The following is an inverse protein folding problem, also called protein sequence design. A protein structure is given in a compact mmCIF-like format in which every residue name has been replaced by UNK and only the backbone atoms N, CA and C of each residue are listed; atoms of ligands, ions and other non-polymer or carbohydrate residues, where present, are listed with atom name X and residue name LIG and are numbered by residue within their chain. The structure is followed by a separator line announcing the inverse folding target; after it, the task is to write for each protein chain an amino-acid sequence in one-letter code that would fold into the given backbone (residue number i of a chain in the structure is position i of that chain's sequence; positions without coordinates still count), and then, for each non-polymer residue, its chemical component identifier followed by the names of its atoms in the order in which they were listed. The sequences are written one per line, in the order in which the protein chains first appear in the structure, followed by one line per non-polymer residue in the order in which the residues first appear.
data_IF_310415649733
#
_entry.id   IF_310415649733
#
_cell.length_a   1.000
_cell.length_b   1.000
_cell.length_c   1.000
_cell.angle_alpha   90.00
_cell.angle_beta   90.00
_cell.angle_gamma   90.00
#
_symmetry.space_group_name_H-M   'P 1'
#
loop_
_entity.id
_entity.type
_entity.pdbx_description
1 polymer ?
#
# COMPACT_ATOMS: atom_id res chain seq x y z
N UNK A 1 -13.93 -4.35 28.23
CA UNK A 1 -12.76 -5.22 29.25
C UNK A 1 -12.52 -3.93 31.00
N UNK A 2 -12.96 -2.75 30.40
CA UNK A 2 -12.72 -1.86 31.97
C UNK A 2 -14.30 -2.14 32.65
N UNK A 3 -15.01 -2.00 32.34
CA UNK A 3 -16.43 -2.27 33.24
C UNK A 3 -16.32 -4.12 33.80
N UNK A 4 -16.14 -5.51 32.72
CA UNK A 4 -15.83 -6.40 33.91
C UNK A 4 -14.69 -6.56 34.76
N UNK A 5 -13.12 -5.86 34.66
CA UNK A 5 -12.29 -5.83 35.45
C UNK A 5 -12.51 -4.89 37.03
N UNK A 6 -14.00 -3.50 36.31
CA UNK A 6 -14.19 -3.33 37.49
C UNK A 6 -15.01 -4.27 38.53
N UNK A 7 -15.83 -4.77 38.02
CA UNK A 7 -16.80 -5.64 38.74
C UNK A 7 -16.15 -6.87 39.57
N UNK A 8 -14.84 -7.02 38.93
CA UNK A 8 -14.35 -7.71 40.07
C UNK A 8 -13.63 -6.85 41.00
N UNK A 9 -13.13 -6.19 40.51
CA UNK A 9 -12.36 -5.14 41.57
C UNK A 9 -13.53 -4.63 43.17
N UNK A 10 -14.78 -4.40 42.39
CA UNK A 10 -15.46 -4.33 43.89
C UNK A 10 -15.56 -5.65 44.33
N UNK A 11 -15.71 -6.58 43.88
CA UNK A 11 -16.37 -7.69 44.97
C UNK A 11 -14.92 -8.08 45.95
N UNK A 12 -13.51 -8.02 45.19
CA UNK A 12 -12.05 -7.78 45.73
C UNK A 12 -12.25 -7.05 47.30
N UNK A 13 -12.86 -5.96 46.85
CA UNK A 13 -12.78 -4.78 47.86
C UNK A 13 -13.71 -5.22 49.19
N UNK A 14 -15.38 -5.41 48.73
CA UNK A 14 -16.05 -6.06 49.64
C UNK A 14 -15.84 -7.10 50.35
N UNK A 15 -14.66 -8.32 49.47
CA UNK A 15 -13.43 -9.34 50.10
C UNK A 15 -13.35 -9.27 51.41
N UNK A 16 -12.44 -8.19 51.50
CA UNK A 16 -11.09 -7.53 52.39
C UNK A 16 -12.61 -6.90 53.53
N UNK A 17 -13.18 -5.82 53.21
CA UNK A 17 -14.09 -5.33 53.88
C UNK A 17 -15.23 -6.45 55.04
N UNK A 18 -15.26 -7.30 54.61
CA UNK A 18 -16.32 -8.35 55.02
C UNK A 18 -15.59 -9.32 55.49
N UNK A 19 -14.38 -9.67 55.15
CA UNK A 19 -13.38 -10.49 56.18
C UNK A 19 -12.64 -9.73 57.57
N UNK A 20 -12.51 -8.28 56.85
CA UNK A 20 -11.69 -7.77 58.10
C UNK A 20 -12.49 -7.29 59.25
N UNK A 21 -13.90 -6.95 59.22
CA UNK A 21 -15.14 -6.85 59.86
C UNK A 21 -15.49 -8.51 60.93
N UNK A 22 -15.83 -9.20 60.07
CA UNK A 22 -15.70 -10.58 60.40
C UNK A 22 -14.85 -11.06 61.87
N UNK A 23 -13.60 -10.40 61.19
CA UNK A 23 -12.65 -10.79 61.75
C UNK A 23 -12.44 -10.24 63.26
N UNK A 24 -12.56 -9.04 63.32
CA UNK A 24 -12.55 -7.63 64.33
C UNK A 24 -13.85 -8.28 65.43
N UNK A 25 -14.76 -8.51 64.66
CA UNK A 25 -16.21 -8.90 65.78
C UNK A 25 -15.66 -10.36 66.33
N UNK A 26 -15.17 -11.30 65.87
CA UNK A 26 -14.81 -12.23 66.55
C UNK A 26 -13.77 -12.11 67.63
N UNK A 27 -12.69 -11.71 67.23
CA UNK A 27 -12.02 -11.07 67.98
C UNK A 27 -12.07 -10.28 69.17
N UNK A 28 -12.86 -9.00 68.93
CA UNK A 28 -13.65 -8.63 70.40
C UNK A 28 -14.88 -9.46 70.57
N UNK A 29 -15.63 -10.06 70.49
CA UNK A 29 -16.55 -10.78 71.22
C UNK A 29 -17.94 -9.80 70.39
N UNK A 30 -17.91 -8.83 69.82
CA UNK A 30 -18.53 -7.33 69.82
C UNK A 30 -20.01 -7.96 68.87
N UNK A 31 -19.92 -8.80 68.00
CA UNK A 31 -21.09 -9.96 67.51
C UNK A 31 -21.16 -11.19 66.61
N UNK A 32 -22.11 -11.88 66.58
CA UNK A 32 -22.07 -12.73 65.80
C UNK A 32 -22.85 -12.69 64.31
N UNK A 33 -21.90 -12.80 63.60
CA UNK A 33 -22.37 -12.43 62.09
C UNK A 33 -23.86 -13.47 61.53
N UNK A 34 -24.93 -12.64 61.23
CA UNK A 34 -25.78 -13.08 60.22
C UNK A 34 -25.62 -14.20 59.40
N UNK A 35 -26.35 -15.12 59.09
CA UNK A 35 -25.93 -15.81 57.95
C UNK A 35 -26.39 -15.92 57.03
N UNK A 36 -25.58 -15.94 55.76
CA UNK A 36 -25.96 -14.67 54.60
C UNK A 36 -24.79 -13.42 54.26
N UNK A 37 -24.32 -13.07 55.61
CA UNK A 37 -23.58 -11.38 55.13
C UNK A 37 -22.49 -11.42 54.19
N UNK A 38 -21.84 -12.68 53.80
CA UNK A 38 -20.60 -12.72 52.92
C UNK A 38 -21.56 -12.49 51.42
N UNK A 39 -22.44 -13.68 51.21
CA UNK A 39 -23.16 -13.30 49.99
C UNK A 39 -23.33 -11.94 49.89
N UNK A 40 -24.09 -11.50 50.85
CA UNK A 40 -25.42 -10.12 50.34
C UNK A 40 -24.30 -9.12 50.55
N UNK A 41 -23.28 -8.97 51.40
CA UNK A 41 -21.75 -7.68 50.65
C UNK A 41 -21.37 -7.77 49.78
N UNK A 42 -21.68 -8.56 48.47
CA UNK A 42 -21.54 -8.55 47.02
C UNK A 42 -20.00 -9.33 47.15
N UNK A 43 -19.49 -9.55 48.11
CA UNK A 43 -17.81 -10.02 48.06
C UNK A 43 -17.35 -11.17 47.25
N UNK A 44 -18.58 -11.68 46.79
CA UNK A 44 -18.28 -13.28 46.45
C UNK A 44 -18.31 -12.83 44.96
N UNK A 45 -16.68 -13.67 44.18
CA UNK A 45 -17.18 -13.42 42.59
C UNK A 45 -18.05 -14.33 41.44
N UNK A 46 -18.69 -13.80 41.20
CA UNK A 46 -19.63 -14.68 40.50
C UNK A 46 -19.06 -15.50 39.04
N UNK A 47 -19.74 -16.59 38.70
CA UNK A 47 -19.17 -17.43 37.49
C UNK A 47 -19.28 -16.24 36.30
N UNK A 48 -20.39 -15.80 36.22
CA UNK A 48 -21.10 -14.57 35.07
C UNK A 48 -19.81 -13.27 35.30
N UNK A 49 -19.10 -12.64 36.03
CA UNK A 49 -18.31 -11.61 36.35
C UNK A 49 -16.43 -12.64 35.58
N UNK A 50 -16.96 -13.81 36.33
CA UNK A 50 -15.01 -14.59 35.57
C UNK A 50 -15.58 -14.91 33.92
N UNK A 51 -16.36 -14.87 33.54
CA UNK A 51 -17.07 -15.17 31.85
C UNK A 51 -16.79 -13.87 31.37
N UNK A 52 -17.77 -13.17 31.94
CA UNK A 52 -17.60 -11.40 31.24
C UNK A 52 -16.00 -11.36 30.91
N UNK A 53 -14.84 -11.31 32.19
CA UNK A 53 -13.69 -10.88 32.08
C UNK A 53 -13.19 -11.62 31.15
N UNK A 54 -12.93 -13.00 31.20
CA UNK A 54 -12.38 -14.31 30.28
C UNK A 54 -12.95 -13.65 28.74
N UNK A 55 -14.20 -13.82 28.55
CA UNK A 55 -14.91 -13.70 26.92
C UNK A 55 -14.09 -11.87 26.78
N UNK A 56 -14.12 -11.03 27.55
CA UNK A 56 -13.78 -9.89 27.27
C UNK A 56 -11.62 -10.11 26.82
N UNK A 57 -11.41 -10.48 27.44
CA UNK A 57 -9.54 -10.51 27.30
C UNK A 57 -9.58 -12.18 25.70
N UNK A 58 -10.25 -12.84 25.91
CA UNK A 58 -10.48 -13.52 24.49
C UNK A 58 -10.51 -12.82 23.16
N UNK A 59 -11.95 -11.93 23.56
CA UNK A 59 -11.80 -10.68 22.44
C UNK A 59 -10.93 -9.60 22.00
N UNK A 60 -10.44 -9.00 22.93
CA UNK A 60 -8.85 -8.39 22.83
C UNK A 60 -7.75 -9.62 22.12
N UNK A 61 -7.81 -10.59 22.53
CA UNK A 61 -6.80 -11.54 21.66
C UNK A 61 -6.88 -11.61 20.27
N UNK A 62 -8.61 -11.61 20.32
CA UNK A 62 -8.91 -12.06 18.75
C UNK A 62 -9.28 -10.44 18.01
N UNK A 63 -8.89 -8.96 18.72
CA UNK A 63 -8.71 -8.41 17.51
C UNK A 63 -7.95 -8.06 16.36
N UNK A 64 -7.85 -8.12 15.56
CA UNK A 64 -7.15 -8.05 14.32
C UNK A 64 -7.21 -6.24 13.93
N UNK A 65 -6.09 -5.60 14.44
CA UNK A 65 -6.13 -4.19 14.42
C UNK A 65 -5.52 -3.93 13.16
N UNK A 66 -6.11 -3.16 11.89
CA UNK A 66 -5.80 -2.45 11.08
C UNK A 66 -4.18 -1.70 11.12
N UNK A 67 -3.26 -1.88 10.88
CA UNK A 67 -1.82 -1.63 11.67
C UNK A 67 -1.60 -0.61 10.80
N UNK A 68 -0.01 0.41 11.01
CA UNK A 68 -0.01 0.96 9.94
C UNK A 68 0.81 -0.07 9.00
N UNK A 69 1.52 -0.99 9.18
CA UNK A 69 2.12 -2.14 8.29
C UNK A 69 0.95 -2.63 7.13
N UNK A 70 -0.71 -2.59 7.72
CA UNK A 70 -1.02 -3.32 6.61
C UNK A 70 -1.90 -1.77 5.60
N UNK A 71 -1.93 -0.50 6.72
CA UNK A 71 -2.11 0.79 5.74
C UNK A 71 -1.22 1.17 4.64
N UNK A 72 -0.10 0.98 4.68
CA UNK A 72 1.12 1.49 4.11
C UNK A 72 1.54 -0.15 2.92
N UNK A 73 1.27 -1.18 3.26
CA UNK A 73 0.95 -1.85 2.13
C UNK A 73 0.04 -1.91 1.40
N UNK A 74 -1.15 -1.61 1.95
CA UNK A 74 -2.75 -1.29 0.98
C UNK A 74 -2.02 0.03 0.16
N UNK A 75 -1.68 0.92 0.88
CA UNK A 75 -1.47 2.13 -0.02
C UNK A 75 -0.06 2.07 -0.71
N UNK A 76 0.33 1.12 -0.58
CA UNK A 76 1.57 0.99 -2.01
C UNK A 76 0.91 -0.20 -3.34
N UNK A 77 -0.05 -1.28 -3.10
CA UNK A 77 -0.71 -2.12 -3.74
C UNK A 77 -1.53 -1.29 -4.70
N UNK A 78 -2.71 -0.42 -3.81
CA UNK A 78 -3.51 0.89 -4.69
C UNK A 78 -2.37 1.59 -5.88
N UNK A 79 -1.30 1.89 -5.42
CA UNK A 79 -0.46 2.35 -6.83
C UNK A 79 0.34 2.04 -7.27
N UNK A 80 0.82 0.28 -7.03
CA UNK A 80 0.96 -0.12 -8.10
C UNK A 80 0.02 -0.41 -9.14
N UNK A 81 -1.44 -0.69 -8.80
CA UNK A 81 -2.46 -1.02 -9.53
C UNK A 81 -2.63 0.36 -10.58
N UNK A 82 -2.40 1.31 -10.02
CA UNK A 82 -2.35 2.43 -10.77
C UNK A 82 -0.95 2.72 -11.82
N UNK A 83 -0.03 2.27 -11.03
CA UNK A 83 1.33 1.87 -12.12
C UNK A 83 1.31 0.78 -12.89
N UNK A 84 0.69 -0.23 -12.96
CA UNK A 84 0.27 -1.07 -13.98
C UNK A 84 -0.59 -0.69 -15.01
N UNK A 85 -1.55 -0.07 -14.96
CA UNK A 85 -2.14 1.16 -16.06
C UNK A 85 -1.94 2.04 -16.84
N UNK A 86 -0.81 2.42 -16.28
CA UNK A 86 0.38 3.35 -16.71
C UNK A 86 1.22 2.62 -17.35
N UNK A 87 1.65 1.40 -17.03
CA UNK A 87 2.16 0.87 -18.10
C UNK A 87 2.16 0.03 -19.42
N UNK A 88 0.37 -0.18 -19.16
CA UNK A 88 -0.42 -0.49 -20.41
C UNK A 88 -0.20 0.35 -21.27
N UNK A 89 -0.73 1.68 -20.89
CA UNK A 89 -0.63 2.43 -21.38
C UNK A 89 0.45 3.13 -22.23
N UNK A 90 1.41 2.97 -21.60
CA UNK A 90 2.90 3.30 -21.98
C UNK A 90 3.16 2.02 -23.01
N UNK A 91 3.17 0.88 -22.89
CA UNK A 91 2.67 -0.24 -24.40
C UNK A 91 2.12 -0.37 -25.08
N UNK A 92 0.95 0.46 -25.16
CA UNK A 92 0.18 0.29 -26.40
C UNK A 92 0.50 1.71 -27.06
N UNK A 93 0.69 2.92 -26.74
CA UNK A 93 0.97 4.06 -26.95
C UNK A 93 2.49 3.93 -27.74
N UNK A 94 3.58 3.10 -27.26
CA UNK A 94 4.62 2.69 -27.80
C UNK A 94 4.84 1.66 -28.84
N UNK A 95 3.33 1.29 -29.34
CA UNK A 95 3.44 -0.04 -30.22
C UNK A 95 3.14 0.76 -31.02
N UNK A 96 1.87 1.86 -31.39
CA UNK A 96 1.68 2.55 -32.26
C UNK A 96 2.57 3.80 -32.40
N UNK A 97 3.52 3.78 -32.22
CA UNK A 97 4.43 5.07 -32.23
C UNK A 97 5.78 4.29 -33.41
N UNK A 98 5.59 2.78 -32.77
CA UNK A 98 6.75 2.15 -33.39
C UNK A 98 6.18 1.46 -35.12
N UNK A 99 5.18 1.37 -34.90
CA UNK A 99 4.29 0.97 -36.17
C UNK A 99 5.03 2.26 -37.68
N UNK A 100 5.63 3.68 -37.13
CA UNK A 100 5.53 4.55 -38.09
C UNK A 100 7.16 4.44 -38.49
N UNK A 101 7.93 3.75 -37.58
CA UNK A 101 9.44 3.62 -37.61
C UNK A 101 9.67 2.57 -38.98
N UNK A 102 8.63 1.44 -38.85
CA UNK A 102 8.96 0.24 -39.86
C UNK A 102 8.78 0.30 -41.09
N UNK A 103 7.73 1.46 -40.95
CA UNK A 103 7.01 1.56 -42.63
C UNK A 103 7.89 2.90 -43.26
N UNK A 104 8.68 3.58 -42.46
CA UNK A 104 9.66 4.18 -42.94
C UNK A 104 10.64 3.84 -43.38
N UNK A 105 11.39 2.69 -42.51
CA UNK A 105 12.25 1.86 -42.85
C UNK A 105 11.98 1.02 -44.28
N UNK A 106 10.98 0.49 -44.23
CA UNK A 106 10.11 -0.33 -45.26
C UNK A 106 9.99 1.07 -47.31
N UNK A 107 10.14 1.95 -46.63
CA UNK A 107 10.24 3.35 -47.94
C UNK A 107 11.48 3.35 -47.89
N UNK A 108 12.33 3.38 -46.96
CA UNK A 108 13.86 3.84 -47.03
C UNK A 108 14.65 2.28 -48.24
N UNK A 109 14.11 1.28 -47.92
CA UNK A 109 14.67 -0.05 -48.77
C UNK A 109 14.36 -0.26 -50.04
N UNK A 110 12.93 0.14 -50.02
CA UNK A 110 12.49 0.17 -51.56
C UNK A 110 13.41 1.37 -52.28
N UNK A 111 13.15 2.46 -51.80
CA UNK A 111 14.11 3.62 -52.85
C UNK A 111 15.54 3.11 -52.82
N UNK A 112 16.45 2.51 -51.62
CA UNK A 112 17.36 2.17 -52.18
C UNK A 112 17.74 0.82 -53.24
N UNK A 113 16.48 -0.17 -53.22
CA UNK A 113 16.73 -1.11 -53.85
C UNK A 113 16.78 -0.41 -55.35
N UNK A 114 16.31 0.50 -55.98
CA UNK A 114 16.22 1.37 -57.20
C UNK A 114 14.98 0.83 -58.44
N UNK A 115 14.50 -0.23 -57.51
CA UNK A 115 13.47 -0.91 -58.36
C UNK A 115 11.99 -0.22 -58.26
N UNK A 116 11.35 0.08 -59.57
CA UNK A 116 10.55 1.02 -59.76
C UNK A 116 9.18 0.48 -59.27
N UNK A 117 8.79 -0.99 -59.24
CA UNK A 117 7.95 -2.03 -58.65
C UNK A 117 8.07 -1.84 -57.35
N UNK A 118 9.00 -1.75 -56.79
CA UNK A 118 9.03 -1.98 -54.98
C UNK A 118 8.86 -0.51 -54.52
N UNK A 119 9.28 0.36 -55.06
CA UNK A 119 8.65 2.24 -54.82
C UNK A 119 7.27 1.95 -55.14
N UNK A 120 6.36 1.50 -55.80
CA UNK A 120 5.32 1.85 -56.10
C UNK A 120 4.16 0.83 -55.09
N UNK A 121 4.62 -0.34 -54.79
CA UNK A 121 4.50 -0.58 -53.54
C UNK A 121 4.52 -0.27 -52.35
N UNK A 122 5.72 0.76 -51.79
CA UNK A 122 5.27 1.65 -50.94
C UNK A 122 4.16 2.53 -51.14
N UNK A 123 4.25 3.02 -52.31
CA UNK A 123 3.68 4.44 -51.95
C UNK A 123 1.95 3.58 -52.01
N UNK A 124 1.58 2.72 -52.30
CA UNK A 124 0.15 1.96 -52.53
C UNK A 124 -0.22 1.50 -50.84
N UNK A 125 0.72 0.91 -50.44
CA UNK A 125 1.32 0.72 -48.80
C UNK A 125 0.67 1.77 -48.10
N UNK A 126 1.24 2.81 -48.33
CA UNK A 126 1.58 4.92 -47.50
C UNK A 126 0.16 4.96 -47.84
N UNK A 127 -0.02 5.34 -49.24
CA UNK A 127 -1.99 5.54 -49.05
C UNK A 127 -2.83 5.17 -48.56
N UNK A 128 -2.66 3.69 -48.67
CA UNK A 128 -3.85 2.18 -47.97
C UNK A 128 -3.45 2.74 -46.63
N UNK A 129 -2.45 2.98 -45.72
CA UNK A 129 -2.73 3.02 -44.55
C UNK A 129 -1.95 4.40 -43.69
N UNK A 130 -2.54 5.75 -44.69
CA UNK A 130 -2.09 7.06 -44.57
C UNK A 130 -2.28 7.61 -43.01
N UNK A 131 -3.48 6.82 -42.19
CA UNK A 131 -4.18 7.03 -41.00
C UNK A 131 -3.88 6.29 -40.24
N UNK A 132 -2.76 5.31 -39.73
CA UNK A 132 -2.35 4.66 -39.93
C UNK A 132 -0.46 5.01 -39.42
N UNK A 133 -0.21 5.74 -40.15
CA UNK A 133 1.33 6.25 -40.55
C UNK A 133 1.88 7.38 -40.21
N UNK A 134 0.83 8.17 -39.79
CA UNK A 134 1.08 9.52 -39.41
C UNK A 134 1.02 9.41 -37.64
N UNK A 135 2.03 10.07 -36.94
CA UNK A 135 2.28 9.90 -35.37
C UNK A 135 1.27 11.02 -35.46
N UNK A 136 0.55 10.95 -34.39
CA UNK A 136 -1.10 11.35 -33.88
C UNK A 136 -0.21 11.97 -32.68
N UNK A 137 -0.56 13.55 -32.49
CA UNK A 137 0.07 14.29 -31.33
C UNK A 137 -0.12 13.18 -29.94
N UNK A 138 -1.70 13.17 -30.38
CA UNK A 138 -2.56 11.94 -29.33
C UNK A 138 -1.61 11.12 -28.79
N UNK A 139 -1.29 10.19 -29.21
CA UNK A 139 0.17 9.18 -29.26
C UNK A 139 0.90 9.55 -28.14
N UNK A 140 1.65 10.66 -29.24
CA UNK A 140 3.01 11.13 -28.24
C UNK A 140 2.55 11.89 -27.39
N UNK A 141 1.05 12.23 -26.48
CA UNK A 141 1.10 12.61 -25.24
C UNK A 141 1.23 11.92 -24.50
N UNK A 142 0.15 10.55 -24.99
CA UNK A 142 -0.27 9.32 -23.82
C UNK A 142 1.08 8.40 -23.82
N UNK A 143 2.21 8.74 -24.75
CA UNK A 143 3.20 7.68 -24.45
C UNK A 143 4.00 8.65 -23.07
N UNK A 144 4.17 10.17 -23.15
CA UNK A 144 4.82 10.84 -22.54
C UNK A 144 3.98 10.90 -20.95
N UNK A 145 2.94 11.11 -20.96
CA UNK A 145 2.47 11.04 -20.34
C UNK A 145 2.33 9.72 -19.22
N UNK A 146 2.07 8.46 -20.09
CA UNK A 146 2.18 7.08 -19.03
C UNK A 146 3.68 7.27 -18.13
N UNK A 147 4.42 8.01 -18.82
CA UNK A 147 6.02 7.60 -18.31
C UNK A 147 5.95 8.31 -17.22
N UNK A 148 5.43 9.92 -17.12
CA UNK A 148 5.17 10.17 -15.77
C UNK A 148 4.66 9.61 -14.92
N UNK A 149 3.09 9.22 -14.95
CA UNK A 149 2.09 8.55 -14.23
C UNK A 149 2.97 7.12 -13.68
N UNK A 150 3.69 6.73 -14.84
CA UNK A 150 4.74 5.43 -14.25
C UNK A 150 5.67 6.00 -13.13
N UNK A 151 6.78 7.12 -13.02
CA UNK A 151 7.58 7.91 -12.01
C UNK A 151 6.82 8.01 -11.27
N UNK A 152 5.84 8.72 -11.00
CA UNK A 152 5.07 8.90 -9.82
C UNK A 152 4.33 7.89 -9.06
N UNK A 153 3.50 7.03 -9.87
CA UNK A 153 2.66 5.83 -8.70
C UNK A 153 3.82 4.79 -8.40
N UNK A 154 4.87 4.85 -9.25
CA UNK A 154 6.29 3.78 -8.77
C UNK A 154 6.72 4.67 -7.48
N UNK A 155 7.30 5.40 -7.63
CA UNK A 155 8.15 6.23 -6.28
C UNK A 155 6.63 6.21 -5.12
N UNK A 156 5.62 6.47 -5.37
CA UNK A 156 4.77 6.12 -4.23
C UNK A 156 4.51 4.74 -3.99
N UNK A 157 4.54 3.51 -4.76
CA UNK A 157 4.65 2.37 -4.27
C UNK A 157 5.99 2.44 -3.20
N UNK A 158 6.69 2.61 -3.62
CA UNK A 158 8.16 2.25 -3.13
C UNK A 158 7.80 3.04 -2.12
N UNK A 159 8.08 3.75 -1.54
CA UNK A 159 7.74 4.72 -0.34
C UNK A 159 7.12 3.96 0.71
N UNK A 160 5.93 3.89 0.37
CA UNK A 160 4.45 3.19 0.97
C UNK A 160 5.10 1.77 1.39
N UNK A 161 5.83 0.86 0.37
CA UNK A 161 6.01 -0.36 0.76
C UNK A 161 7.81 -0.22 1.63
N UNK A 162 8.50 0.85 1.45
CA UNK A 162 9.85 0.94 2.24
C UNK A 162 9.05 1.39 3.78
N UNK A 163 8.02 1.80 4.10
CA UNK A 163 7.60 2.35 5.02
C UNK A 163 6.93 1.10 6.02
N UNK A 164 6.69 0.59 5.32
CA UNK A 164 5.89 -0.84 5.48
C UNK A 164 6.74 -1.86 5.95
N UNK A 165 7.67 -2.00 5.41
CA UNK A 165 8.96 -3.02 5.94
C UNK A 165 9.96 -2.68 6.74
N UNK A 166 9.80 -1.11 7.43
CA UNK A 166 10.83 -0.04 8.35
C UNK A 166 10.36 -0.81 9.38
N UNK A 167 10.41 -1.63 10.84
CA UNK A 167 9.90 -1.73 11.84
C UNK A 167 9.86 -0.65 12.62
N UNK A 168 10.35 0.59 12.88
CA UNK A 168 10.88 1.40 13.45
C UNK A 168 10.04 2.39 12.77
N UNK A 169 9.19 2.60 11.34
CA UNK A 169 8.39 3.48 11.12
C UNK A 169 7.03 2.86 11.46
N UNK A 170 6.82 1.66 11.33
CA UNK A 170 5.15 0.93 11.57
C UNK A 170 5.10 1.56 12.90
N UNK A 171 5.90 1.17 13.77
CA UNK A 171 6.21 1.27 15.47
C UNK A 171 5.98 2.70 15.96
N UNK A 172 6.50 3.91 15.08
CA UNK A 172 6.32 5.23 15.71
C UNK A 172 4.57 4.95 14.94
N UNK A 173 4.39 4.83 13.95
CA UNK A 173 2.84 4.73 13.18
C UNK A 173 2.37 4.85 13.95
N UNK A 174 2.28 4.09 14.34
CA UNK A 174 1.20 3.30 15.40
C UNK A 174 1.23 3.98 16.94
N UNK A 175 2.03 4.34 17.51
CA UNK A 175 2.55 5.19 18.75
C UNK A 175 1.80 6.54 18.24
N UNK A 176 1.69 7.00 16.91
CA UNK A 176 1.21 8.68 17.00
C UNK A 176 -0.13 8.15 17.23
N UNK A 177 -0.54 7.44 16.04
CA UNK A 177 -1.65 7.21 16.10
C UNK A 177 -2.68 6.46 17.71
N UNK A 178 -2.18 5.93 17.98
CA UNK A 178 -2.58 5.17 19.38
C UNK A 178 -2.54 6.37 20.31
N UNK A 179 -1.78 7.31 20.71
CA UNK A 179 -1.13 8.66 21.55
C UNK A 179 -2.30 9.71 20.65
N UNK A 180 -2.92 9.80 19.61
CA UNK A 180 -3.87 10.10 19.05
C UNK A 180 -5.47 10.05 19.28
N UNK A 181 -5.56 8.83 19.66
CA UNK A 181 -6.69 7.96 19.60
C UNK A 181 -7.41 7.55 18.48
N UNK A 182 -6.13 7.48 17.36
CA UNK A 182 -6.78 7.03 15.88
C UNK A 182 -6.86 5.52 15.48
N UNK A 183 -7.45 5.15 14.52
CA UNK A 183 -7.43 4.41 13.71
C UNK A 183 -7.17 4.28 12.36
N UNK A 184 -6.19 3.44 12.01
CA UNK A 184 -5.95 3.30 10.55
C UNK A 184 -6.88 2.82 9.40
N UNK A 185 -7.90 2.43 9.96
CA UNK A 185 -8.90 2.21 9.04
C UNK A 185 -10.04 3.84 8.96
N UNK A 186 -9.34 4.71 9.96
CA UNK A 186 -10.50 5.75 9.99
C UNK A 186 -9.44 7.07 9.37
N UNK A 187 -8.04 6.44 8.40
CA UNK A 187 -7.42 8.17 7.93
C UNK A 187 -8.09 8.33 6.92
N UNK A 188 -8.23 9.94 7.52
CA UNK A 188 -9.05 11.33 6.30
C UNK A 188 -7.96 11.27 5.16
N UNK A 189 -6.47 11.32 4.76
CA UNK A 189 -6.17 11.32 3.75
C UNK A 189 -5.03 10.52 3.74
N UNK A 190 -4.45 10.20 2.63
CA UNK A 190 -2.49 10.00 2.75
C UNK A 190 -2.12 10.61 1.15
N UNK A 191 -0.84 10.92 1.37
CA UNK A 191 -0.66 11.16 -0.28
C UNK A 191 0.95 10.89 0.11
N UNK A 192 1.43 11.06 -0.98
CA UNK A 192 2.77 11.30 -1.44
C UNK A 192 3.48 12.28 -2.31
N UNK A 193 4.50 13.15 -1.81
CA UNK A 193 4.92 14.29 -3.16
C UNK A 193 6.08 13.76 -3.28
N UNK A 194 6.41 13.66 -4.24
CA UNK A 194 7.48 13.08 -4.99
C UNK A 194 8.82 14.23 -5.19
N UNK A 195 8.36 15.33 -5.56
CA UNK A 195 9.23 16.58 -5.46
C UNK A 195 10.18 16.82 -3.99
N UNK A 196 9.14 16.71 -2.73
CA UNK A 196 9.99 16.66 -1.23
C UNK A 196 10.60 15.20 -0.61
N UNK A 197 10.07 14.16 -1.48
CA UNK A 197 10.05 12.67 -0.89
C UNK A 197 8.63 12.86 0.25
N UNK A 198 8.24 13.23 0.64
CA UNK A 198 7.16 13.31 1.97
C UNK A 198 6.22 12.68 1.15
N UNK A 199 5.79 11.18 2.56
CA UNK A 199 4.64 10.58 2.67
C UNK A 199 4.08 10.88 3.73
N UNK A 200 2.91 11.28 3.50
CA UNK A 200 1.97 11.38 5.38
C UNK A 200 0.66 10.75 5.24
N UNK A 201 0.68 10.84 6.42
CA UNK A 201 -0.94 10.33 6.91
C UNK A 201 -1.81 11.09 7.75
N UNK A 202 -2.94 11.70 7.30
CA UNK A 202 -3.59 12.03 8.14
C UNK A 202 -5.16 11.53 8.95
N UNK A 203 -5.59 12.08 10.09
CA UNK A 203 -6.33 11.71 10.67
C UNK A 203 -7.36 12.94 11.50
N UNK A 204 -7.49 13.48 10.59
CA UNK A 204 -7.76 15.28 10.93
C UNK A 204 -6.45 16.16 11.51
N UNK A 205 -6.70 16.02 13.22
CA UNK A 205 -5.74 16.78 13.95
C UNK A 205 -4.41 16.30 14.13
N UNK A 206 -4.14 15.09 13.65
CA UNK A 206 -3.36 14.12 13.84
C UNK A 206 -2.84 13.55 12.70
N UNK A 207 -1.46 13.83 12.42
CA UNK A 207 -0.27 13.08 11.36
C UNK A 207 1.18 12.82 11.26
N UNK A 208 1.10 11.87 10.73
CA UNK A 208 2.03 11.32 10.62
C UNK A 208 3.17 11.33 9.17
N UNK A 209 4.57 11.11 9.27
CA UNK A 209 4.76 11.94 7.62
C UNK A 209 6.41 11.38 7.99
N UNK A 210 6.94 10.59 6.86
CA UNK A 210 7.91 10.32 6.65
C UNK A 210 8.91 10.70 5.49
N UNK A 211 9.51 11.13 5.19
CA UNK A 211 10.60 10.96 3.84
C UNK A 211 11.43 10.10 3.25
N UNK A 212 11.43 9.94 1.73
CA UNK A 212 12.28 8.87 1.48
C UNK A 212 13.91 9.13 1.53
N UNK A 213 14.17 9.99 1.96
CA UNK A 213 15.77 10.34 2.81
C UNK A 213 15.82 9.30 4.21
N UNK A 214 14.62 10.08 5.16
CA UNK A 214 14.72 9.19 6.19
C UNK A 214 14.71 7.59 6.02
N UNK A 215 14.18 6.68 4.90
CA UNK A 215 13.86 5.76 4.85
C UNK A 215 15.25 5.35 3.94
N UNK A 216 15.76 6.17 3.48
CA UNK A 216 17.21 5.83 2.38
C UNK A 216 16.40 4.89 0.90
N UNK A 217 15.70 5.54 0.49
CA UNK A 217 15.44 5.20 -0.47
C UNK A 217 15.04 6.01 -1.97
N UNK A 218 15.67 6.49 -2.22
CA UNK A 218 16.17 7.89 -3.17
C UNK A 218 17.11 6.80 -4.06
N UNK A 219 16.34 6.81 -5.36
CA UNK A 219 16.51 6.44 -6.97
C UNK A 219 17.36 7.38 -7.62
N UNK A 220 18.66 7.72 -8.05
CA UNK A 220 18.90 8.20 -9.24
C UNK A 220 18.65 7.52 -10.38
N UNK A 221 18.70 7.86 -11.59
CA UNK A 221 18.47 7.84 -12.97
C UNK A 221 19.62 6.46 -13.36
N UNK A 222 20.82 6.43 -13.01
CA UNK A 222 21.18 5.18 -13.31
C UNK A 222 21.30 4.12 -12.70
N UNK A 223 20.78 4.16 -11.29
CA UNK A 223 20.43 2.98 -10.78
C UNK A 223 18.60 2.58 -10.91
N UNK A 224 18.01 3.32 -11.59
CA UNK A 224 16.64 3.16 -12.23
C UNK A 224 17.09 2.47 -13.26
N UNK A 225 17.61 3.03 -14.40
CA UNK A 225 18.17 2.13 -15.75
C UNK A 225 18.96 0.72 -15.51
N UNK A 226 19.71 0.74 -14.76
CA UNK A 226 20.53 -0.81 -14.74
C UNK A 226 19.38 -1.64 -13.86
N UNK A 227 18.49 -0.86 -12.57
CA UNK A 227 17.55 -2.12 -12.33
C UNK A 227 16.19 -2.46 -13.83
N UNK A 228 16.14 -1.68 -14.33
CA UNK A 228 15.26 -1.68 -15.51
C UNK A 228 16.09 -2.61 -16.45
N UNK A 229 17.16 -2.65 -16.66
CA UNK A 229 18.45 -3.70 -17.77
C UNK A 229 17.82 -5.17 -17.36
N UNK A 230 17.28 -5.23 -16.02
CA UNK A 230 17.46 -6.33 -15.51
C UNK A 230 15.98 -6.78 -15.16
N UNK A 231 15.41 -6.52 -15.73
CA UNK A 231 13.92 -6.20 -15.23
C UNK A 231 13.22 -7.36 -16.21
N UNK A 232 12.34 -8.31 -15.58
CA UNK A 232 11.68 -9.40 -16.75
C UNK A 232 10.81 -8.21 -18.17
N UNK A 233 10.11 -6.94 -17.80
CA UNK A 233 9.58 -6.42 -18.36
C UNK A 233 10.16 -5.95 -19.92
N UNK A 234 11.86 -5.81 -19.26
CA UNK A 234 12.82 -5.04 -20.29
C UNK A 234 12.68 -6.26 -20.94
N UNK A 235 13.79 -7.33 -20.49
CA UNK A 235 14.34 -8.47 -20.97
C UNK A 235 13.27 -9.42 -22.16
N UNK A 236 12.85 -9.40 -21.50
CA UNK A 236 10.84 -10.22 -22.54
C UNK A 236 10.51 -9.75 -23.11
N UNK A 237 10.34 -8.06 -23.19
CA UNK A 237 9.40 -7.70 -23.38
C UNK A 237 9.89 -6.87 -25.19
N UNK A 238 9.08 -6.26 -25.84
CA UNK A 238 9.86 -5.79 -27.09
C UNK A 238 10.95 -5.40 -27.71
N UNK A 239 11.49 -4.14 -26.43
CA UNK A 239 12.72 -3.60 -26.62
C UNK A 239 13.89 -4.67 -26.36
N UNK A 240 13.73 -6.05 -25.78
CA UNK A 240 14.98 -6.46 -24.98
C UNK A 240 14.90 -7.88 -25.96
N UNK A 241 13.60 -8.40 -26.30
CA UNK A 241 13.66 -9.85 -26.97
C UNK A 241 13.97 -9.73 -28.41
N UNK A 242 13.31 -8.80 -28.80
CA UNK A 242 12.28 -8.65 -30.04
C UNK A 242 12.59 -7.52 -30.55
N UNK A 243 13.75 -6.65 -30.40
CA UNK A 243 14.27 -5.37 -30.65
C UNK A 243 14.17 -4.99 -31.84
N UNK A 244 14.87 -5.80 -33.23
CA UNK A 244 14.87 -5.67 -34.41
C UNK A 244 12.92 -6.14 -35.17
N UNK A 245 12.30 -6.94 -34.52
CA UNK A 245 10.85 -6.96 -34.93
C UNK A 245 10.61 -6.01 -34.62
N UNK A 246 10.51 -5.32 -33.33
CA UNK A 246 9.77 -4.48 -32.99
C UNK A 246 10.02 -3.06 -33.59
N UNK A 247 10.93 -2.77 -33.49
CA UNK A 247 11.28 -1.65 -34.06
C UNK A 247 11.51 -1.06 -35.90
N UNK A 248 11.83 -2.32 -36.31
CA UNK A 248 12.07 -2.46 -37.75
C UNK A 248 11.09 -3.48 -38.73
N UNK A 249 10.10 -4.33 -37.50
CA UNK A 249 9.57 -5.29 -38.55
C UNK A 249 10.17 -6.97 -39.03
N UNK A 250 11.49 -6.85 -38.71
CA UNK A 250 12.60 -7.87 -39.41
C UNK A 250 12.47 -8.83 -38.40
N UNK A 251 13.49 -9.77 -38.87
CA UNK A 251 13.90 -10.78 -38.14
C UNK A 251 12.30 -11.81 -36.53
N UNK A 252 11.01 -11.52 -37.00
CA UNK A 252 10.50 -11.46 -35.88
C UNK A 252 9.80 -13.11 -35.48
N UNK A 253 10.86 -14.04 -36.07
CA UNK A 253 10.66 -15.69 -35.39
C UNK A 253 10.85 -15.78 -34.35
#
# INVERSE_FOLDING_TARGET
MLESSQSIVDSLHAGYQVAGGLAAMAHTGTGVAQMGVVAESGALITGDQVSAYNNAVQAMAEAEYYTAQNFFLHESEKALERMETAIENFSEAATELVITTQVAERAEAAIESGDSQAAQEVQDFVEANQNILVVDQETVDEYNSSLEDIEVESSTAAIWAAAANSESTVAWANEIAEAGEKSFTDVSTSYFSQQSGLAAVYWDDVAFAITAENLGVWANTTDVLLAGADSDFFENGPAGKSYECFVYGTDCE
#
